data_IF_327859673863
#
_entry.id   IF_327859673863
#
_cell.length_a   1.000
_cell.length_b   1.000
_cell.length_c   1.000
_cell.angle_alpha   90.00
_cell.angle_beta   90.00
_cell.angle_gamma   90.00
#
_symmetry.space_group_name_H-M   'P 1'
#
loop_
_entity.id
_entity.type
_entity.pdbx_description
1 polymer ?
#
# COMPACT_ATOMS: atom_id res chain seq x y z
N UNK A 1 13.25 -1.59 9.29
CA UNK A 1 13.48 -0.54 8.08
C UNK A 1 11.93 -0.51 7.62
N UNK A 2 12.25 0.48 6.99
CA UNK A 2 11.37 0.87 5.82
C UNK A 2 11.70 1.15 4.05
N UNK A 3 10.16 0.67 3.61
CA UNK A 3 10.48 0.44 1.97
C UNK A 3 9.70 1.67 1.64
N UNK A 4 9.81 2.36 0.92
CA UNK A 4 8.58 3.69 0.05
C UNK A 4 8.70 3.59 -1.46
N UNK A 5 7.40 3.54 -1.63
CA UNK A 5 7.05 3.65 -3.35
C UNK A 5 6.30 4.63 -3.77
N UNK A 6 6.62 5.22 -4.24
CA UNK A 6 5.85 6.75 -4.78
C UNK A 6 5.22 6.76 -6.26
N UNK A 7 3.92 7.49 -6.82
CA UNK A 7 3.69 6.99 -7.96
C UNK A 7 3.40 5.86 -8.23
N UNK A 8 2.82 5.24 -7.01
CA UNK A 8 2.26 3.59 -7.52
C UNK A 8 1.26 4.02 -8.14
N UNK A 9 0.57 3.34 -9.58
CA UNK A 9 -0.87 3.51 -10.21
C UNK A 9 -1.70 2.58 -9.12
N UNK A 10 -2.97 2.93 -9.49
CA UNK A 10 -4.07 2.42 -8.21
C UNK A 10 -4.18 0.63 -8.21
N UNK A 11 -4.37 0.75 -9.60
CA UNK A 11 -4.45 -1.02 -10.15
C UNK A 11 -3.34 -1.97 -9.00
N UNK A 12 -2.12 -1.21 -9.09
CA UNK A 12 -0.71 -2.01 -8.94
C UNK A 12 -0.45 -1.52 -7.20
N UNK A 13 -1.13 -0.40 -6.63
CA UNK A 13 -1.27 0.15 -5.15
C UNK A 13 -2.32 -1.27 -4.41
N UNK A 14 -3.55 -1.59 -5.22
CA UNK A 14 -4.18 -2.35 -4.96
C UNK A 14 -4.03 -3.41 -4.47
N UNK A 15 -2.87 -4.24 -5.62
CA UNK A 15 -2.53 -5.46 -5.79
C UNK A 15 -1.17 -5.73 -4.94
N UNK A 16 -0.11 -4.54 -4.72
CA UNK A 16 1.02 -4.54 -3.74
C UNK A 16 0.71 -4.64 -2.23
N UNK A 17 -0.27 -3.69 -2.01
CA UNK A 17 -1.26 -3.98 -0.73
C UNK A 17 -1.45 -4.98 -0.09
N UNK A 18 -2.29 -5.55 -1.08
CA UNK A 18 -3.20 -7.02 -0.25
C UNK A 18 -2.01 -7.98 -0.75
N UNK A 19 -1.25 -7.83 -1.50
CA UNK A 19 -0.22 -9.11 -1.58
C UNK A 19 0.69 -9.08 -0.31
N UNK A 20 1.24 -8.40 0.10
CA UNK A 20 2.16 -8.19 0.99
C UNK A 20 1.67 -7.89 2.33
N UNK A 21 0.18 -7.56 2.80
CA UNK A 21 -0.48 -8.31 3.10
C UNK A 21 -0.63 -9.28 3.69
N UNK A 22 -1.06 -10.41 2.63
CA UNK A 22 -1.16 -11.87 2.37
C UNK A 22 -0.16 -12.27 2.81
N UNK A 23 1.16 -11.97 2.64
CA UNK A 23 2.33 -12.86 2.86
C UNK A 23 2.86 -12.57 3.93
N UNK A 24 2.40 -11.66 5.16
CA UNK A 24 2.84 -11.37 6.49
C UNK A 24 4.54 -11.04 6.39
N UNK A 25 4.81 -10.72 5.50
CA UNK A 25 6.65 -10.12 5.61
C UNK A 25 6.63 -8.81 5.78
N UNK A 26 5.77 -7.79 6.51
CA UNK A 26 5.61 -6.60 6.74
C UNK A 26 4.90 -6.51 7.82
N UNK A 27 5.85 -6.09 8.67
CA UNK A 27 5.17 -5.01 10.05
C UNK A 27 3.86 -4.62 9.59
N UNK A 28 3.92 -3.50 9.28
CA UNK A 28 3.16 -2.42 8.31
C UNK A 28 3.05 -2.27 7.23
N UNK A 29 1.77 -1.63 6.84
CA UNK A 29 1.27 -1.05 5.38
C UNK A 29 0.70 0.10 5.83
N UNK A 30 1.58 1.32 5.09
CA UNK A 30 0.70 2.61 5.24
C UNK A 30 0.66 2.92 3.71
N UNK A 31 -1.00 2.79 2.99
CA UNK A 31 -1.45 3.56 1.78
C UNK A 31 -1.73 4.88 1.90
N UNK A 32 -1.08 6.03 1.10
CA UNK A 32 -1.06 7.17 1.35
C UNK A 32 -0.86 7.77 2.50
N UNK A 33 -1.91 8.35 3.29
CA UNK A 33 -1.84 8.72 4.76
C UNK A 33 -2.79 7.88 5.33
N UNK A 34 -2.62 6.27 4.87
CA UNK A 34 -3.80 5.59 6.04
C UNK A 34 -3.02 4.58 6.66
N UNK A 35 -2.54 4.83 7.68
CA UNK A 35 -1.50 3.71 8.55
C UNK A 35 -2.27 2.17 8.74
N UNK A 36 -2.01 1.11 8.95
CA UNK A 36 -2.33 -0.10 9.10
C UNK A 36 -0.69 -0.60 10.09
N UNK A 37 -0.70 -0.47 10.79
CA UNK A 37 0.17 -0.65 12.04
C UNK A 37 0.44 -2.29 12.43
N UNK A 38 -0.88 -3.27 11.42
CA UNK A 38 -1.01 -4.86 12.25
C UNK A 38 -0.48 -5.23 10.41
N UNK A 39 -0.10 -4.68 10.02
CA UNK A 39 0.04 -5.27 8.47
C UNK A 39 -0.99 -5.75 7.50
N UNK A 40 -2.10 -5.43 8.08
CA UNK A 40 -3.28 -5.80 7.14
C UNK A 40 -3.62 -5.03 6.45
N UNK A 41 -4.21 -5.21 5.07
CA UNK A 41 -5.04 -4.29 4.40
C UNK A 41 -5.78 -5.36 3.21
N UNK A 42 -7.42 -5.59 3.85
CA UNK A 42 -8.30 -6.10 3.00
C UNK A 42 -8.31 -5.39 1.67
N UNK A 43 -8.61 -6.13 0.17
CA UNK A 43 -8.94 -5.74 -1.28
C UNK A 43 -9.56 -4.16 -0.77
N UNK A 44 -11.34 -4.82 -0.10
CA UNK A 44 -11.87 -3.42 -0.32
C UNK A 44 -11.32 -2.28 0.78
N UNK A 45 -10.18 -2.45 1.37
CA UNK A 45 -9.47 -1.12 2.27
C UNK A 45 -8.69 -1.07 1.34
N UNK A 46 -7.96 -0.85 0.56
CA UNK A 46 -6.87 -1.06 -0.51
C UNK A 46 -7.75 -0.65 -1.78
N UNK A 47 -8.96 -1.20 -1.94
CA UNK A 47 -9.91 -0.10 -3.27
C UNK A 47 -10.05 1.42 -2.82
N UNK A 48 -10.43 1.48 -1.67
CA UNK A 48 -10.50 2.70 -0.91
C UNK A 48 -9.34 3.88 -1.04
N UNK A 49 -8.78 2.98 -0.58
CA UNK A 49 -7.52 3.95 0.23
C UNK A 49 -6.15 4.33 -1.21
N UNK A 50 -6.48 3.78 -2.30
CA UNK A 50 -5.75 3.81 -3.34
C UNK A 50 -6.99 5.11 -4.05
N UNK A 51 -5.69 5.81 -4.75
CA UNK A 51 -6.56 7.10 -5.51
C UNK A 51 -6.08 6.66 -7.07
N UNK A 52 -7.20 7.20 -7.72
CA UNK A 52 -6.86 7.02 -9.17
C UNK A 52 -5.60 7.85 -9.83
N UNK A 53 -5.60 7.29 -10.68
CA UNK A 53 -4.33 7.88 -11.79
C UNK A 53 -4.72 9.38 -11.88
N UNK A 54 -3.96 10.18 -11.95
CA UNK A 54 -3.77 11.33 -12.88
C UNK A 54 -3.52 11.21 -14.13
N UNK A 55 -4.49 11.01 -15.29
CA UNK A 55 -3.50 10.94 -16.50
C UNK A 55 -3.19 9.21 -16.81
N UNK A 56 -1.92 9.31 -16.41
CA UNK A 56 -0.86 8.08 -16.96
C UNK A 56 -0.12 8.10 -15.58
N UNK A 57 0.04 9.09 -14.68
CA UNK A 57 0.65 9.27 -13.33
C UNK A 57 0.06 8.38 -12.04
N UNK A 58 0.89 7.22 -11.61
CA UNK A 58 -0.08 6.78 -10.69
C UNK A 58 0.35 8.39 -9.64
N UNK A 59 -0.42 8.04 -8.28
CA UNK A 59 -0.24 9.04 -7.74
C UNK A 59 -0.22 8.19 -5.94
N UNK A 60 -0.51 7.07 -5.89
CA UNK A 60 -0.42 6.28 -4.36
C UNK A 60 1.08 6.13 -3.98
N UNK A 61 1.24 6.57 -2.62
CA UNK A 61 2.18 6.86 -2.01
C UNK A 61 2.08 4.97 -1.04
N UNK A 62 3.51 3.86 -1.44
CA UNK A 62 2.76 2.96 -0.52
C UNK A 62 4.20 3.12 0.67
N UNK A 63 4.03 2.86 2.25
CA UNK A 63 5.25 3.28 2.87
C UNK A 63 5.13 1.55 3.56
N UNK A 64 6.17 0.33 3.62
CA UNK A 64 6.42 -0.87 4.20
C UNK A 64 7.34 -0.80 5.26
N UNK A 65 6.71 -1.13 6.54
CA UNK A 65 7.86 -1.37 7.27
C UNK A 65 7.88 -2.40 8.05
N UNK A 66 9.55 -2.98 8.17
CA UNK A 66 9.73 -4.67 8.81
C UNK A 66 10.26 -3.98 9.90
N UNK A 67 10.05 -4.77 11.36
CA UNK A 67 10.67 -4.82 12.47
C UNK A 67 11.26 -5.80 13.26
N UNK A 68 12.16 -6.55 12.79
CA UNK A 68 13.08 -7.09 12.90
C UNK A 68 12.90 -7.74 14.45
#
# INVERSE_FOLDING_TARGET
>A
FTLTYEKVPQAACVQIATRLSKSGVVDGITINATAHADGKVTTEQAGAQCTKDSGRTGTNKLIFTVNN
#
